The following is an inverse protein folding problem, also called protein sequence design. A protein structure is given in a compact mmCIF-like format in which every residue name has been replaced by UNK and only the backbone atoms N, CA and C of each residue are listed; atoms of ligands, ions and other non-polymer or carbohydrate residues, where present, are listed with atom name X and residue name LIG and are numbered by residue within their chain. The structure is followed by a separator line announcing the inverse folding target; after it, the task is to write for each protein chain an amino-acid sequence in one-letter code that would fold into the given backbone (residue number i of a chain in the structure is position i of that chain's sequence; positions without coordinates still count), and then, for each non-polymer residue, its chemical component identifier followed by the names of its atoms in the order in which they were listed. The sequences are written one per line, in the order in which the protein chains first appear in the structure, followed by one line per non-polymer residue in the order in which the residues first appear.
data_IF_689108075134
#
_entry.id   IF_689108075134
#
_cell.length_a   1.000
_cell.length_b   1.000
_cell.length_c   1.000
_cell.angle_alpha   90.00
_cell.angle_beta   90.00
_cell.angle_gamma   90.00
#
_symmetry.space_group_name_H-M   'P 1'
#
loop_
_entity.id
_entity.type
_entity.pdbx_description
1 polymer ?
#
# COMPACT_ATOMS: atom_id res chain seq x y z
N UNK A 1 11.29 21.48 18.71
CA UNK A 1 9.66 21.30 18.56
C UNK A 1 9.48 22.26 19.78
N UNK A 2 10.37 23.10 20.76
CA UNK A 2 9.43 23.95 22.43
C UNK A 2 9.66 25.16 21.98
N UNK A 3 10.34 26.16 20.52
CA UNK A 3 10.12 27.63 20.61
C UNK A 3 8.76 27.71 20.23
N UNK A 4 8.00 27.34 19.41
CA UNK A 4 6.47 28.03 19.03
C UNK A 4 5.62 28.00 20.34
N UNK A 5 5.55 26.92 20.97
CA UNK A 5 4.72 27.18 22.05
C UNK A 5 4.94 28.27 23.04
N UNK A 6 6.70 28.63 22.85
CA UNK A 6 7.23 29.73 23.36
C UNK A 6 6.44 31.13 23.16
N UNK A 7 6.45 31.41 22.01
CA UNK A 7 6.19 32.67 21.29
C UNK A 7 4.49 32.87 21.68
N UNK A 8 3.54 32.02 21.53
CA UNK A 8 2.28 32.08 22.26
C UNK A 8 2.04 32.27 23.49
N UNK A 9 2.90 31.68 24.28
CA UNK A 9 2.90 32.05 25.70
C UNK A 9 3.59 33.57 26.13
N UNK A 10 4.44 34.00 25.27
CA UNK A 10 4.40 35.05 25.59
C UNK A 10 3.99 36.45 24.89
N UNK A 11 3.24 36.04 24.24
CA UNK A 11 1.84 37.06 23.14
C UNK A 11 0.91 36.52 24.08
N UNK A 12 0.47 35.47 24.01
CA UNK A 12 -0.67 35.66 25.86
C UNK A 12 -0.18 36.90 27.00
N UNK A 13 1.67 36.28 27.46
CA UNK A 13 1.68 37.22 28.32
C UNK A 13 1.90 38.81 28.46
N UNK A 14 2.15 39.05 27.01
CA UNK A 14 2.03 40.35 26.03
C UNK A 14 1.36 41.15 26.67
N UNK A 15 -0.12 40.72 25.75
CA UNK A 15 -1.68 40.80 25.70
C UNK A 15 -1.72 41.36 27.39
N UNK A 16 -1.64 40.44 28.40
CA UNK A 16 -2.04 40.12 30.07
C UNK A 16 -1.53 41.08 30.58
N UNK A 17 -0.28 41.75 30.57
CA UNK A 17 0.82 42.74 30.91
C UNK A 17 -0.07 44.21 30.22
N UNK A 18 -0.06 43.97 28.77
CA UNK A 18 -0.71 45.15 28.52
C UNK A 18 -2.20 46.02 29.26
N UNK A 19 -3.11 44.72 29.34
CA UNK A 19 -4.37 44.86 30.05
C UNK A 19 -3.98 45.58 31.72
N UNK A 20 -3.24 44.65 32.51
CA UNK A 20 -3.07 44.92 33.34
C UNK A 20 -2.47 46.47 33.43
N UNK A 21 -1.52 46.61 32.58
CA UNK A 21 -0.84 48.11 32.52
C UNK A 21 -1.97 49.07 32.06
N UNK A 22 -2.57 48.80 31.49
CA UNK A 22 -3.89 49.68 31.04
C UNK A 22 -4.83 49.86 32.12
N UNK A 23 -4.94 49.02 33.09
CA UNK A 23 -6.25 48.91 34.24
C UNK A 23 -5.58 50.25 35.23
N UNK A 24 -4.15 49.94 35.55
CA UNK A 24 -3.28 51.15 36.47
C UNK A 24 -3.49 52.43 36.73
N UNK A 25 -3.43 52.57 35.02
CA UNK A 25 -2.70 53.71 34.65
C UNK A 25 -3.98 54.92 33.86
N UNK A 26 -4.99 54.62 34.04
CA UNK A 26 -6.40 55.22 33.59
C UNK A 26 -7.71 55.09 34.45
N UNK A 27 -7.78 56.68 35.07
CA UNK A 27 -9.01 57.08 35.61
C UNK A 27 -10.08 57.64 34.95
N UNK A 28 -11.03 56.06 34.57
CA UNK A 28 -11.87 56.24 33.41
C UNK A 28 -13.02 56.09 33.76
N UNK A 29 -13.87 56.72 33.42
CA UNK A 29 -15.15 56.90 32.89
C UNK A 29 -15.73 55.72 31.98
N UNK A 30 -16.96 55.24 32.15
CA UNK A 30 -17.62 54.05 31.66
C UNK A 30 -17.03 53.44 30.15
N UNK A 31 -16.94 54.29 28.83
CA UNK A 31 -17.22 53.96 27.68
C UNK A 31 -15.94 53.66 27.33
N UNK A 32 -14.36 53.74 28.28
CA UNK A 32 -13.46 53.45 27.70
C UNK A 32 -13.02 52.64 28.18
N UNK A 33 -13.48 51.65 29.33
CA UNK A 33 -13.73 49.98 29.40
C UNK A 33 -14.14 49.15 28.72
N UNK A 34 -15.13 49.32 27.76
CA UNK A 34 -15.47 48.44 26.84
C UNK A 34 -14.18 48.73 25.37
N UNK A 35 -13.42 49.73 24.84
CA UNK A 35 -12.70 49.60 24.10
C UNK A 35 -11.07 48.70 24.51
N UNK A 36 -10.75 48.87 25.98
CA UNK A 36 -9.96 48.39 26.08
C UNK A 36 -9.99 46.69 26.48
N UNK A 37 -11.63 46.42 26.70
CA UNK A 37 -11.56 44.69 26.75
C UNK A 37 -11.58 44.39 25.63
N UNK A 38 -11.42 44.69 24.50
CA UNK A 38 -11.36 44.41 23.24
C UNK A 38 -10.38 43.62 23.18
N UNK A 39 -9.14 43.96 23.28
CA UNK A 39 -7.99 42.89 22.92
C UNK A 39 -7.81 41.73 23.56
N UNK A 40 -8.39 41.55 25.04
CA UNK A 40 -7.96 40.50 25.63
C UNK A 40 -9.08 39.54 24.88
N UNK A 41 -10.46 39.91 24.13
CA UNK A 41 -11.40 38.84 23.64
C UNK A 41 -10.64 38.28 22.21
N UNK A 42 -9.88 39.71 21.41
CA UNK A 42 -9.21 38.83 20.42
C UNK A 42 -7.92 37.68 20.66
N UNK A 43 -7.37 38.34 21.87
CA UNK A 43 -6.55 37.36 22.22
C UNK A 43 -6.58 35.64 22.64
N UNK A 44 -7.88 35.83 23.17
CA UNK A 44 -8.83 33.98 23.62
C UNK A 44 -9.10 34.17 22.56
N UNK A 45 -9.63 34.75 21.69
CA UNK A 45 -10.49 33.55 20.25
C UNK A 45 -8.84 33.52 19.36
N UNK A 46 -7.64 34.26 19.42
CA UNK A 46 -6.56 33.90 18.50
C UNK A 46 -5.65 32.70 18.91
N UNK A 47 -5.91 32.59 20.56
CA UNK A 47 -5.07 31.41 21.09
C UNK A 47 -5.98 29.78 21.04
N UNK A 48 -7.56 30.18 20.49
CA UNK A 48 -8.27 28.98 20.19
C UNK A 48 -8.06 28.32 18.94
N UNK A 49 -7.76 29.60 17.96
CA UNK A 49 -8.12 29.01 16.80
C UNK A 49 -6.33 28.51 16.56
N UNK A 50 -5.41 28.73 17.47
CA UNK A 50 -4.16 28.64 16.98
C UNK A 50 -4.12 26.91 17.34
N UNK A 51 -4.93 26.69 18.48
CA UNK A 51 -4.36 25.32 19.52
C UNK A 51 -5.64 24.25 18.45
N UNK A 52 -6.72 24.34 17.75
CA UNK A 52 -7.50 23.83 16.75
C UNK A 52 -6.48 23.57 15.59
N UNK A 53 -5.76 24.66 14.84
CA UNK A 53 -4.55 24.60 14.29
C UNK A 53 -3.39 23.89 14.37
N UNK A 54 -3.33 23.24 15.48
CA UNK A 54 -1.77 22.67 16.07
C UNK A 54 -2.04 21.43 16.21
N UNK A 55 -3.23 20.92 16.35
CA UNK A 55 -4.21 19.68 16.77
C UNK A 55 -3.87 18.97 15.49
N UNK A 56 -4.97 19.38 14.50
CA UNK A 56 -4.57 19.44 13.16
C UNK A 56 -3.33 19.29 12.51
N UNK A 57 -1.91 19.90 12.83
CA UNK A 57 -1.13 19.58 11.92
C UNK A 57 -0.44 18.82 12.54
N UNK A 58 -0.60 18.43 14.30
CA UNK A 58 -0.23 17.08 14.36
C UNK A 58 -0.71 16.06 14.09
N UNK A 59 -1.93 15.63 13.99
CA UNK A 59 -2.27 14.90 13.34
C UNK A 59 -2.18 14.29 12.36
N UNK A 60 -1.79 15.07 11.16
CA UNK A 60 -1.13 15.12 10.02
C UNK A 60 0.20 14.65 10.11
N UNK A 61 0.81 14.96 10.87
CA UNK A 61 2.33 14.71 11.24
C UNK A 61 2.30 13.15 11.86
N UNK A 62 1.35 13.10 12.57
CA UNK A 62 1.30 11.60 13.15
C UNK A 62 1.33 10.77 12.16
N UNK A 63 -0.03 11.00 11.12
CA UNK A 63 -0.59 10.02 10.10
C UNK A 63 0.50 9.76 8.62
N UNK A 64 1.17 10.94 8.56
CA UNK A 64 2.69 10.52 7.93
C UNK A 64 3.55 10.04 8.18
N UNK A 65 4.20 9.94 9.51
CA UNK A 65 5.04 9.01 10.40
C UNK A 65 4.29 7.61 10.02
N UNK A 66 3.79 7.32 10.57
CA UNK A 66 2.87 6.03 10.57
C UNK A 66 2.92 5.39 9.46
N UNK A 67 2.82 6.02 8.25
CA UNK A 67 3.15 5.67 6.98
C UNK A 67 3.98 5.79 6.40
N UNK A 68 5.19 6.35 6.89
CA UNK A 68 6.29 6.48 6.61
C UNK A 68 6.90 4.95 7.19
N UNK A 69 6.90 4.98 8.53
CA UNK A 69 7.26 3.85 9.11
C UNK A 69 6.79 2.66 8.88
N UNK A 70 5.64 2.87 8.13
CA UNK A 70 4.72 1.02 7.47
C UNK A 70 5.47 0.57 6.32
N UNK A 71 5.62 2.02 5.39
CA UNK A 71 6.76 1.88 4.06
C UNK A 71 8.17 1.36 4.29
N UNK A 72 8.87 1.93 5.43
CA UNK A 72 10.20 1.54 5.87
C UNK A 72 10.33 0.29 6.48
N UNK A 73 9.66 -0.03 7.31
CA UNK A 73 9.50 -1.53 7.60
C UNK A 73 8.89 -2.31 6.91
N UNK A 74 8.10 -2.28 5.67
CA UNK A 74 7.95 -2.94 4.98
C UNK A 74 8.82 -2.80 3.55
N UNK A 75 9.90 -2.34 3.38
CA UNK A 75 11.01 -1.81 1.81
C UNK A 75 12.09 -2.40 2.73
N UNK A 76 12.12 -1.81 4.18
CA UNK A 76 13.58 -2.18 5.16
C UNK A 76 13.56 -3.77 5.54
N UNK A 77 12.86 -4.30 5.94
CA UNK A 77 12.45 -5.87 6.36
C UNK A 77 13.31 -6.63 5.56
N UNK A 78 14.18 -7.48 6.51
CA UNK A 78 14.90 -8.55 5.36
C UNK A 78 13.89 -9.34 4.82
N UNK A 79 12.70 -9.71 5.70
CA UNK A 79 11.30 -10.32 5.27
C UNK A 79 11.24 -9.90 3.87
N UNK A 80 10.98 -8.63 3.60
CA UNK A 80 10.39 -7.94 2.43
C UNK A 80 11.37 -7.92 1.14
N UNK A 81 12.42 -7.77 1.24
CA UNK A 81 13.47 -8.14 0.54
C UNK A 81 13.82 -9.55 -0.08
N UNK A 82 13.25 -10.48 0.94
CA UNK A 82 13.65 -12.06 0.63
C UNK A 82 11.95 -12.39 -0.37
N UNK A 83 11.15 -11.32 0.38
CA UNK A 83 9.85 -11.54 -0.85
C UNK A 83 9.84 -11.26 -2.35
N UNK A 84 10.48 -10.18 -2.37
CA UNK A 84 10.59 -9.46 -3.64
C UNK A 84 12.05 -10.05 -4.37
N UNK A 85 13.13 -10.64 -3.91
CA UNK A 85 13.63 -11.78 -4.09
C UNK A 85 13.12 -12.90 -4.66
N UNK A 86 12.69 -13.47 -4.33
CA UNK A 86 11.37 -14.88 -4.59
C UNK A 86 10.79 -14.51 -5.77
N UNK A 87 9.76 -12.96 -5.96
CA UNK A 87 9.12 -12.64 -6.71
C UNK A 87 10.22 -12.99 -8.30
N UNK A 88 11.30 -11.66 -8.28
CA UNK A 88 11.87 -11.79 -9.08
C UNK A 88 12.74 -13.43 -9.62
N UNK A 89 13.32 -14.32 -9.04
CA UNK A 89 13.33 -15.43 -9.22
C UNK A 89 12.20 -16.24 -9.87
N UNK A 90 11.36 -15.84 -9.37
CA UNK A 90 10.56 -16.55 -10.15
C UNK A 90 9.84 -16.23 -12.04
N UNK A 91 9.78 -14.95 -12.02
CA UNK A 91 9.60 -13.81 -13.05
C UNK A 91 10.62 -14.26 -13.98
N UNK A 92 12.04 -14.57 -13.48
CA UNK A 92 13.12 -14.89 -14.66
C UNK A 92 12.87 -16.36 -15.19
N UNK A 93 12.78 -17.20 -13.88
CA UNK A 93 12.60 -18.74 -14.51
C UNK A 93 11.05 -19.14 -15.55
N UNK A 94 9.95 -18.14 -14.91
CA UNK A 94 9.16 -18.27 -15.78
C UNK A 94 9.41 -18.03 -17.44
N UNK A 95 9.62 -16.95 -17.52
CA UNK A 95 9.96 -16.09 -18.86
C UNK A 95 10.42 -16.64 -19.07
N UNK A 96 11.81 -17.34 -18.91
CA UNK A 96 12.99 -17.74 -19.30
C UNK A 96 12.40 -19.49 -20.27
N UNK A 97 11.76 -20.66 -19.34
CA UNK A 97 11.06 -21.49 -19.65
C UNK A 97 9.31 -20.91 -20.44
N UNK A 98 8.91 -20.55 -20.40
CA UNK A 98 8.06 -19.70 -21.24
C UNK A 98 8.70 -19.93 -23.38
N UNK A 99 9.77 -18.37 -22.66
CA UNK A 99 10.12 -18.12 -24.19
C UNK A 99 10.77 -19.44 -25.08
N UNK A 100 11.28 -20.54 -24.00
CA UNK A 100 11.66 -21.82 -24.67
C UNK A 100 10.81 -22.83 -25.09
N UNK A 101 9.43 -22.98 -24.44
CA UNK A 101 8.81 -23.39 -24.70
C UNK A 101 7.91 -23.00 -26.20
N UNK A 102 7.91 -21.60 -26.12
CA UNK A 102 7.39 -20.95 -27.42
C UNK A 102 8.09 -21.32 -28.68
N UNK A 103 9.43 -21.01 -28.76
CA UNK A 103 10.65 -21.69 -29.49
C UNK A 103 10.64 -22.99 -29.85
N UNK A 104 10.31 -23.78 -28.97
CA UNK A 104 10.13 -25.33 -29.45
C UNK A 104 9.04 -25.70 -29.84
N UNK A 105 7.45 -24.76 -29.54
CA UNK A 105 6.55 -25.54 -30.39
C UNK A 105 6.70 -24.25 -31.78
N UNK A 106 7.29 -23.35 -31.88
CA UNK A 106 7.45 -22.86 -33.41
C UNK A 106 8.05 -23.78 -34.37
N UNK A 107 9.02 -24.20 -33.70
CA UNK A 107 10.39 -25.30 -34.60
C UNK A 107 9.63 -26.97 -34.83
N UNK A 108 9.12 -27.30 -33.32
CA UNK A 108 8.76 -28.78 -33.48
C UNK A 108 7.13 -28.90 -33.86
N UNK A 109 6.46 -28.29 -33.55
CA UNK A 109 4.87 -28.30 -33.55
C UNK A 109 4.05 -28.49 -32.60
N UNK A 110 3.30 -28.68 -32.41
CA UNK A 110 2.37 -29.43 -30.91
C UNK A 110 2.73 -30.69 -30.93
N UNK A 111 4.11 -31.26 -30.65
CA UNK A 111 4.54 -32.63 -30.31
C UNK A 111 4.79 -33.10 -28.83
N UNK A 112 4.73 -34.16 -28.62
CA UNK A 112 4.69 -34.42 -27.22
C UNK A 112 5.66 -33.59 -25.95
N UNK A 113 6.81 -33.30 -26.25
CA UNK A 113 7.44 -32.55 -26.22
C UNK A 113 6.83 -30.92 -25.23
N UNK A 114 5.87 -30.59 -25.70
CA UNK A 114 4.90 -29.67 -25.59
C UNK A 114 4.04 -29.35 -24.37
N UNK A 115 3.61 -30.91 -24.19
CA UNK A 115 2.90 -31.51 -22.83
C UNK A 115 3.84 -31.44 -22.01
N UNK A 116 5.53 -31.72 -21.97
CA UNK A 116 6.36 -31.45 -20.58
C UNK A 116 6.65 -30.21 -20.65
N UNK A 117 6.55 -29.29 -21.43
CA UNK A 117 6.59 -27.58 -21.25
C UNK A 117 5.26 -27.06 -20.74
N UNK A 118 4.18 -27.67 -20.97
CA UNK A 118 2.66 -27.35 -19.92
C UNK A 118 2.86 -27.74 -18.22
N UNK A 119 3.31 -28.76 -18.18
CA UNK A 119 3.66 -28.94 -16.96
C UNK A 119 4.76 -28.19 -16.33
N UNK A 120 5.92 -28.40 -16.90
CA UNK A 120 7.55 -27.48 -16.40
C UNK A 120 7.32 -26.25 -16.00
N UNK A 121 6.13 -25.26 -16.38
CA UNK A 121 5.45 -24.02 -16.50
C UNK A 121 4.62 -24.13 -14.59
N UNK A 122 3.60 -24.89 -14.91
CA UNK A 122 2.88 -25.70 -13.83
C UNK A 122 3.71 -25.58 -12.50
N UNK A 123 4.40 -26.38 -12.69
CA UNK A 123 5.75 -26.85 -11.32
C UNK A 123 6.66 -25.94 -10.98
N UNK A 124 7.22 -24.98 -11.77
CA UNK A 124 7.31 -23.83 -11.69
C UNK A 124 6.76 -23.16 -11.03
N UNK A 125 5.36 -22.80 -11.35
CA UNK A 125 4.08 -21.71 -10.87
C UNK A 125 3.79 -22.61 -8.79
N UNK A 126 3.65 -24.04 -9.25
CA UNK A 126 3.37 -25.05 -7.97
C UNK A 126 4.73 -24.35 -6.66
N UNK A 127 5.96 -24.31 -7.09
CA UNK A 127 7.21 -24.20 -6.54
C UNK A 127 7.05 -22.57 -5.81
N UNK A 128 6.40 -21.85 -6.38
CA UNK A 128 6.55 -20.39 -5.94
C UNK A 128 4.84 -19.74 -5.69
N UNK A 129 3.99 -20.85 -4.89
CA UNK A 129 2.35 -20.50 -4.78
C UNK A 129 2.21 -19.75 -3.62
N UNK A 130 3.33 -19.99 -2.72
CA UNK A 130 3.12 -18.81 -1.64
C UNK A 130 3.63 -16.96 -1.99
N UNK A 131 4.22 -17.62 -3.07
CA UNK A 131 4.91 -15.73 -3.11
C UNK A 131 4.21 -15.02 -4.58
N UNK A 132 2.97 -15.88 -4.66
CA UNK A 132 2.58 -15.48 -6.07
C UNK A 132 1.11 -14.22 -5.63
N UNK A 133 0.97 -13.34 -6.09
CA UNK A 133 0.19 -12.34 -6.05
C UNK A 133 -1.54 -13.33 -6.39
N UNK A 134 -2.56 -13.16 -6.21
CA UNK A 134 -3.52 -13.48 -6.71
C UNK A 134 -4.09 -12.99 -8.21
N UNK A 135 -3.87 -11.55 -8.40
CA UNK A 135 -4.12 -10.85 -10.11
C UNK A 135 -3.14 -11.92 -10.47
N UNK A 136 -1.53 -12.28 -10.11
CA UNK A 136 -0.57 -12.52 -10.95
C UNK A 136 -1.02 -13.99 -11.74
N UNK A 137 -1.57 -14.73 -10.77
CA UNK A 137 -2.09 -16.01 -10.69
C UNK A 137 -3.27 -16.08 -12.13
N UNK A 138 -4.19 -15.48 -11.55
CA UNK A 138 -5.65 -14.85 -13.17
C UNK A 138 -5.04 -14.58 -14.29
N UNK A 139 -3.94 -13.63 -14.16
CA UNK A 139 -3.65 -13.80 -15.69
C UNK A 139 -2.69 -14.59 -16.33
N UNK A 140 -1.92 -15.59 -15.32
CA UNK A 140 -1.00 -16.40 -16.14
C UNK A 140 -2.18 -17.76 -16.02
N UNK A 141 -2.93 -18.60 -15.76
CA UNK A 141 -3.74 -19.26 -15.59
C UNK A 141 -4.36 -19.67 -16.97
N UNK A 142 -4.97 -18.39 -18.05
CA UNK A 142 -5.92 -18.95 -18.96
C UNK A 142 -4.27 -19.02 -20.05
N UNK A 143 -3.36 -18.52 -19.86
CA UNK A 143 -2.22 -18.81 -20.71
C UNK A 143 -2.04 -20.55 -20.71
N UNK A 144 -1.58 -20.71 -19.78
CA UNK A 144 -1.52 -22.13 -19.37
C UNK A 144 -2.72 -23.05 -19.68
N UNK A 145 -3.97 -22.77 -19.87
CA UNK A 145 -4.74 -23.20 -20.47
C UNK A 145 -4.61 -23.38 -21.73
N UNK A 146 -4.75 -22.25 -22.65
CA UNK A 146 -4.86 -22.69 -23.43
C UNK A 146 -3.40 -22.65 -24.56
N UNK A 147 -2.39 -22.97 -23.90
CA UNK A 147 -0.93 -24.31 -24.02
C UNK A 147 -1.52 -25.40 -24.07
N UNK A 148 -2.36 -25.65 -23.06
CA UNK A 148 -3.14 -27.39 -22.93
C UNK A 148 -4.11 -28.00 -23.54
N UNK A 149 -4.77 -26.51 -23.64
CA UNK A 149 -5.98 -27.01 -25.04
C UNK A 149 -5.47 -27.30 -26.63
N UNK A 150 -4.21 -26.25 -27.19
CA UNK A 150 -3.58 -26.26 -28.17
C UNK A 150 -2.87 -27.96 -28.22
N UNK A 151 -2.33 -28.64 -27.35
CA UNK A 151 -1.91 -29.90 -26.94
C UNK A 151 -2.85 -30.55 -26.91
N UNK A 152 -4.02 -30.82 -26.44
CA UNK A 152 -5.05 -31.65 -26.42
C UNK A 152 -5.65 -31.38 -27.92
N UNK A 153 -5.92 -30.49 -28.85
CA UNK A 153 -6.38 -30.65 -30.06
C UNK A 153 -5.71 -31.01 -30.89
N UNK A 154 -4.39 -31.76 -30.97
CA UNK A 154 -3.40 -32.43 -32.24
C UNK A 154 -3.32 -33.57 -31.77
N UNK A 155 -3.66 -33.98 -30.51
CA UNK A 155 -3.19 -35.28 -30.20
C UNK A 155 -4.30 -36.28 -29.85
N UNK A 156 -5.39 -35.58 -29.51
CA UNK A 156 -6.69 -36.25 -29.07
C UNK A 156 -7.96 -35.55 -29.73
N UNK A 157 -8.31 -35.60 -31.33
CA UNK A 157 -9.41 -35.58 -31.90
C UNK A 157 -10.85 -35.44 -31.13
N UNK A 158 -11.20 -36.43 -30.14
CA UNK A 158 -12.49 -36.61 -29.37
C UNK A 158 -12.35 -35.30 -28.30
N UNK A 159 -13.67 -34.24 -28.53
CA UNK A 159 -13.18 -33.36 -27.60
C UNK A 159 -13.77 -33.58 -26.08
N UNK A 160 -13.76 -34.53 -25.84
CA UNK A 160 -14.36 -35.21 -24.37
C UNK A 160 -13.54 -35.79 -23.67
N UNK A 161 -11.91 -36.45 -23.95
CA UNK A 161 -11.16 -36.66 -23.29
C UNK A 161 -10.26 -35.84 -22.35
N UNK A 162 -10.04 -34.79 -23.00
CA UNK A 162 -9.47 -33.64 -22.13
C UNK A 162 -9.77 -33.36 -21.26
N UNK A 163 -10.79 -33.12 -20.60
CA UNK A 163 -11.63 -32.61 -19.69
C UNK A 163 -11.60 -33.69 -18.24
N UNK A 164 -11.31 -35.10 -18.60
CA UNK A 164 -11.90 -36.11 -18.01
C UNK A 164 -10.86 -36.34 -17.15
N UNK A 165 -9.27 -35.69 -17.66
CA UNK A 165 -8.08 -35.63 -16.46
C UNK A 165 -8.20 -34.49 -15.69
N UNK A 166 -8.54 -33.48 -16.22
CA UNK A 166 -8.40 -32.46 -15.29
C UNK A 166 -8.85 -32.50 -14.06
N UNK A 167 -8.12 -32.59 -12.80
CA UNK A 167 -7.71 -32.77 -11.94
C UNK A 167 -9.03 -31.89 -10.32
N UNK A 168 -9.92 -32.60 -10.29
CA UNK A 168 -10.83 -31.67 -8.92
C UNK A 168 -10.03 -30.41 -8.61
N UNK A 169 -9.95 -29.78 -8.81
CA UNK A 169 -9.40 -28.41 -8.03
C UNK A 169 -10.52 -27.48 -7.24
N UNK A 170 -10.81 -28.91 -6.44
CA UNK A 170 -11.67 -28.26 -5.03
C UNK A 170 -11.10 -27.39 -4.59
N UNK A 171 -11.57 -26.01 -4.63
CA UNK A 171 -11.90 -24.87 -3.64
C UNK A 171 -11.24 -25.49 -2.52
N UNK A 172 -10.24 -25.42 -1.63
CA UNK A 172 -9.94 -25.48 -0.30
C UNK A 172 -9.72 -23.93 -0.14
N UNK A 173 -10.77 -22.93 -0.11
CA UNK A 173 -9.81 -21.85 0.63
C UNK A 173 -9.36 -21.97 1.52
N UNK A 174 -8.56 -21.45 1.73
CA UNK A 174 -6.97 -21.29 2.85
C UNK A 174 -7.08 -19.53 2.71
N UNK A 175 -7.75 -18.67 1.92
CA UNK A 175 -7.45 -17.33 1.85
C UNK A 175 -8.48 -17.02 2.96
N UNK A 176 -9.43 -17.16 3.47
CA UNK A 176 -10.48 -16.69 4.15
C UNK A 176 -10.15 -16.87 5.82
N UNK A 177 -8.81 -17.28 6.15
CA UNK A 177 -8.15 -17.19 7.91
C UNK A 177 -7.16 -16.29 7.82
N UNK A 178 -6.95 -15.56 7.21
CA UNK A 178 -5.87 -14.62 7.54
C UNK A 178 -6.23 -12.93 6.66
#
# INVERSE_FOLDING_TARGET
MMRRSWQVYTLAAGVLILSFVAAWTLPTTDILRGIISLPGVGALIAVLYQIVRDQAAHERALELLEKQQLFNLGTTSHMANVAFDKHVQFSEQYITRMQQGLTELFQNGPTKESLKFSGDLADIRRSFLAWITKDLKDKITPFEDALYKIWCEQHYPQHLACWRGAIPRSQTDVSDLL
#
